data_IF_171925093630
#
_entry.id   IF_171925093630
#
_cell.length_a   1.000
_cell.length_b   1.000
_cell.length_c   1.000
_cell.angle_alpha   90.00
_cell.angle_beta   90.00
_cell.angle_gamma   90.00
#
_symmetry.space_group_name_H-M   'P 1'
#
loop_
_entity.id
_entity.type
_entity.pdbx_description
1 polymer ?
#
# COMPACT_ATOMS: atom_id res chain seq x y z
N UNK A 1 -3.86 -36.97 11.58
CA UNK A 1 -4.44 -36.60 12.93
C UNK A 1 -3.09 -35.81 13.51
N UNK A 2 -3.86 -34.84 14.21
CA UNK A 2 -3.17 -33.73 14.89
C UNK A 2 -2.46 -34.69 16.17
N UNK A 3 -1.03 -34.50 16.25
CA UNK A 3 -0.34 -34.85 16.77
C UNK A 3 -0.32 -34.47 18.34
N UNK A 4 -1.17 -35.14 19.54
CA UNK A 4 -1.84 -34.29 20.66
C UNK A 4 -0.56 -33.90 21.48
N UNK A 5 -0.65 -32.21 22.27
CA UNK A 5 0.66 -31.54 22.65
C UNK A 5 2.16 -31.43 22.13
N UNK A 6 2.10 -31.65 20.84
CA UNK A 6 3.30 -31.30 20.15
C UNK A 6 2.60 -30.47 18.54
N UNK A 7 1.86 -30.14 17.70
CA UNK A 7 1.56 -30.17 16.56
C UNK A 7 0.31 -28.78 16.65
N UNK A 8 0.51 -27.76 17.07
CA UNK A 8 -1.07 -26.62 16.60
C UNK A 8 -0.82 -25.78 15.39
N UNK A 9 -1.75 -25.75 15.30
CA UNK A 9 -2.31 -24.62 14.11
C UNK A 9 -3.03 -23.49 14.78
N UNK A 10 -3.24 -22.61 14.01
CA UNK A 10 -4.04 -21.81 14.10
C UNK A 10 -4.32 -21.07 12.31
N UNK A 11 -5.17 -20.53 12.45
CA UNK A 11 -6.00 -20.18 10.91
C UNK A 11 -6.91 -18.97 11.11
N UNK A 12 -6.87 -17.73 10.65
CA UNK A 12 -8.00 -16.73 10.57
C UNK A 12 -8.18 -16.17 9.14
N UNK A 13 -9.01 -15.85 9.03
CA UNK A 13 -9.94 -14.94 7.78
C UNK A 13 -10.74 -14.08 8.02
N UNK A 14 -10.52 -12.62 8.13
CA UNK A 14 -11.04 -11.11 7.65
C UNK A 14 -11.56 -10.72 6.30
N UNK A 15 -12.67 -10.82 6.31
CA UNK A 15 -13.41 -9.53 5.46
C UNK A 15 -13.75 -8.35 5.72
N UNK A 16 -13.48 -7.50 5.38
CA UNK A 16 -14.02 -6.31 5.54
C UNK A 16 -14.65 -5.43 4.20
N UNK A 17 -15.82 -5.11 4.18
CA UNK A 17 -16.31 -4.41 3.28
C UNK A 17 -17.13 -3.42 4.03
N UNK A 18 -16.74 -1.96 3.27
CA UNK A 18 -17.26 -0.69 3.64
C UNK A 18 -17.82 0.00 2.12
N UNK A 19 -19.20 0.61 1.85
CA UNK A 19 -19.46 1.57 1.17
C UNK A 19 -19.69 2.77 1.85
N UNK A 20 -18.43 3.17 1.63
CA UNK A 20 -18.77 4.44 1.95
C UNK A 20 -18.66 6.00 1.28
N UNK A 21 -19.17 6.90 1.53
CA UNK A 21 -19.87 7.96 1.06
C UNK A 21 -18.56 9.43 1.03
N UNK A 22 -18.61 9.55 -0.73
CA UNK A 22 -17.16 11.04 -0.34
C UNK A 22 -18.15 11.83 -1.35
N UNK A 23 -17.86 13.18 -0.39
CA UNK A 23 -18.65 14.28 -1.33
C UNK A 23 -17.64 15.04 -2.34
N UNK A 24 -18.52 15.40 -3.63
CA UNK A 24 -17.66 16.50 -4.73
C UNK A 24 -18.87 17.60 -4.21
N UNK A 25 -17.95 18.79 -4.18
CA UNK A 25 -18.58 20.08 -4.04
C UNK A 25 -17.59 21.38 -4.22
N UNK A 26 -18.22 22.28 -4.31
CA UNK A 26 -17.71 24.15 -4.95
C UNK A 26 -17.47 24.95 -3.55
N UNK A 27 -16.41 25.25 -3.27
CA UNK A 27 -15.88 26.39 -2.48
C UNK A 27 -16.84 28.17 -3.32
N UNK A 28 -17.24 27.81 -4.40
CA UNK A 28 -17.58 28.90 -5.39
C UNK A 28 -18.78 28.79 -6.12
N UNK A 29 -19.90 28.76 -5.33
CA UNK A 29 -21.13 28.09 -5.36
C UNK A 29 -21.85 29.23 -6.89
N UNK A 30 -21.21 29.57 -7.38
CA UNK A 30 -21.63 30.87 -8.30
C UNK A 30 -21.74 30.00 -9.49
N UNK A 31 -20.62 28.47 -9.79
CA UNK A 31 -20.45 28.07 -10.27
C UNK A 31 -21.00 26.59 -10.68
N UNK A 32 -21.95 26.22 -9.70
CA UNK A 32 -22.96 25.12 -9.00
C UNK A 32 -23.55 24.74 -10.51
N UNK A 33 -24.00 25.69 -11.29
CA UNK A 33 -24.92 25.03 -12.34
C UNK A 33 -24.41 24.78 -13.39
N UNK A 34 -22.72 25.55 -13.48
CA UNK A 34 -21.76 24.73 -14.78
C UNK A 34 -21.67 23.33 -14.09
N UNK A 35 -21.28 22.92 -13.02
CA UNK A 35 -20.83 21.94 -12.38
C UNK A 35 -21.92 20.79 -11.94
N UNK A 36 -23.05 21.28 -12.38
CA UNK A 36 -23.93 20.40 -10.90
C UNK A 36 -24.00 18.95 -11.70
N UNK A 37 -23.87 18.29 -12.60
CA UNK A 37 -23.67 17.07 -12.53
C UNK A 37 -22.49 16.16 -12.51
N UNK A 38 -21.69 17.01 -11.80
CA UNK A 38 -20.52 16.05 -10.77
C UNK A 38 -20.57 16.27 -9.63
N UNK A 39 -21.51 17.20 -9.25
CA UNK A 39 -21.21 17.81 -7.41
C UNK A 39 -22.86 16.89 -6.86
N UNK A 40 -22.15 16.69 -5.62
CA UNK A 40 -22.93 15.56 -5.12
C UNK A 40 -22.24 14.61 -3.94
N UNK A 41 -22.77 13.14 -3.51
CA UNK A 41 -22.03 11.96 -3.13
C UNK A 41 -22.14 11.41 -3.74
N UNK A 42 -21.37 10.46 -4.04
CA UNK A 42 -20.66 9.33 -4.91
C UNK A 42 -20.15 8.33 -3.59
N UNK A 43 -20.59 6.57 -3.91
CA UNK A 43 -19.91 5.50 -3.48
C UNK A 43 -18.21 5.05 -3.77
N UNK A 44 -17.67 5.26 -3.05
CA UNK A 44 -16.10 5.12 -2.74
C UNK A 44 -15.67 3.64 -1.96
N UNK A 45 -16.19 2.62 -2.29
CA UNK A 45 -16.42 1.17 -1.85
C UNK A 45 -14.51 1.15 -1.56
N UNK A 46 -14.69 0.18 -0.17
CA UNK A 46 -13.25 -0.08 0.17
C UNK A 46 -13.63 -1.60 0.59
N UNK A 47 -12.99 -3.10 -0.04
CA UNK A 47 -13.16 -3.89 0.40
C UNK A 47 -11.11 -4.75 0.95
N UNK A 48 -11.30 -5.57 1.70
CA UNK A 48 -10.05 -6.35 2.03
C UNK A 48 -10.45 -7.72 2.35
N UNK A 49 -9.59 -8.50 2.14
CA UNK A 49 -9.64 -9.84 2.45
C UNK A 49 -8.59 -10.34 3.16
N UNK A 50 -8.30 -10.52 4.75
CA UNK A 50 -6.51 -10.97 5.09
C UNK A 50 -7.26 -12.81 5.66
N UNK A 51 -6.00 -12.94 4.95
CA UNK A 51 -5.67 -14.83 5.53
C UNK A 51 -4.88 -14.70 6.29
N UNK A 52 -4.69 -15.70 7.55
CA UNK A 52 -2.96 -15.93 8.01
C UNK A 52 -3.83 -17.00 8.57
N UNK A 53 -2.29 -17.92 8.30
CA UNK A 53 -2.23 -19.15 9.11
C UNK A 53 -0.66 -19.47 9.68
N UNK A 54 -1.13 -19.76 10.72
CA UNK A 54 0.42 -20.80 11.64
C UNK A 54 0.34 -21.86 11.99
N UNK A 55 1.49 -22.57 11.98
CA UNK A 55 2.01 -24.14 12.18
C UNK A 55 3.00 -24.09 13.37
N UNK A 56 2.62 -24.85 14.50
CA UNK A 56 3.45 -24.75 15.70
C UNK A 56 3.86 -26.43 16.13
N UNK A 57 5.33 -26.44 15.79
CA UNK A 57 5.50 -27.62 15.74
C UNK A 57 6.75 -28.06 16.94
N UNK A 58 6.43 -28.81 17.70
CA UNK A 58 7.57 -29.68 18.90
C UNK A 58 7.97 -31.05 18.09
N UNK A 59 8.57 -30.91 16.73
CA UNK A 59 9.44 -32.22 16.63
C UNK A 59 9.51 -33.22 17.88
N UNK A 60 10.33 -32.93 18.74
CA UNK A 60 11.10 -33.20 19.72
C UNK A 60 11.54 -32.40 20.48
N UNK A 61 11.87 -32.94 22.04
CA UNK A 61 12.41 -32.31 22.93
C UNK A 61 13.31 -30.94 22.35
N UNK A 62 14.47 -31.06 21.62
CA UNK A 62 15.37 -30.27 20.97
C UNK A 62 15.16 -29.73 19.62
N UNK A 63 13.60 -29.96 19.25
CA UNK A 63 13.68 -29.03 17.74
C UNK A 63 12.38 -28.61 17.67
N UNK A 64 12.25 -27.47 17.40
CA UNK A 64 11.41 -27.00 17.22
C UNK A 64 10.88 -25.95 15.94
N UNK A 65 9.94 -26.20 14.87
CA UNK A 65 9.36 -25.64 13.77
C UNK A 65 8.20 -24.64 13.95
N UNK A 66 8.54 -23.51 13.70
CA UNK A 66 7.06 -22.17 13.19
C UNK A 66 6.84 -22.26 11.71
N UNK A 67 5.86 -21.78 11.52
CA UNK A 67 5.64 -21.71 10.29
C UNK A 67 4.28 -20.90 10.24
N UNK A 68 4.55 -19.47 9.61
CA UNK A 68 3.26 -18.27 9.41
C UNK A 68 3.30 -17.89 7.73
N UNK A 69 2.16 -17.82 7.19
CA UNK A 69 1.79 -17.00 6.09
C UNK A 69 0.67 -16.11 6.65
N UNK A 70 0.80 -14.83 5.48
CA UNK A 70 -0.47 -13.90 5.75
C UNK A 70 -0.70 -14.19 4.05
N UNK A 71 -1.74 -14.02 3.82
CA UNK A 71 -2.26 -12.89 2.29
C UNK A 71 -3.08 -12.11 2.51
N UNK A 72 -3.11 -11.10 2.29
CA UNK A 72 -4.03 -9.37 2.31
C UNK A 72 -4.10 -9.02 0.55
N UNK A 73 -5.29 -9.10 0.31
CA UNK A 73 -6.06 -7.99 -0.70
C UNK A 73 -6.64 -7.12 0.07
N UNK A 74 -6.71 -6.09 -0.40
CA UNK A 74 -7.02 -4.70 -0.88
C UNK A 74 -7.60 -4.01 -2.02
N UNK A 75 -8.85 -3.64 -2.30
CA UNK A 75 -9.27 -2.60 -3.16
C UNK A 75 -9.92 -1.44 -2.56
N UNK A 76 -9.48 -0.42 -2.75
CA UNK A 76 -10.26 1.38 -2.53
C UNK A 76 -10.26 1.82 -3.93
N UNK A 77 -11.42 2.28 -3.60
CA UNK A 77 -11.99 3.58 -4.99
C UNK A 77 -11.54 4.90 -3.71
N UNK A 78 -10.69 5.56 -4.23
CA UNK A 78 -10.57 6.80 -3.96
C UNK A 78 -10.57 8.31 -4.66
N UNK A 79 -10.21 9.26 -4.16
CA UNK A 79 -10.44 10.39 -5.25
C UNK A 79 -11.24 11.64 -5.72
N UNK A 80 -12.20 10.67 -5.94
CA UNK A 80 -13.68 11.69 -5.93
C UNK A 80 -14.32 12.65 -4.52
N UNK A 81 -13.76 13.53 -4.31
CA UNK A 81 -14.05 14.45 -2.89
C UNK A 81 -13.42 15.42 -2.97
N UNK A 82 -14.16 16.81 -2.69
CA UNK A 82 -14.09 17.92 -2.28
C UNK A 82 -14.36 18.17 -3.66
N UNK A 83 -13.31 19.22 -4.57
CA UNK A 83 -13.33 20.12 -5.82
C UNK A 83 -12.64 19.02 -6.84
N UNK A 84 -13.03 17.70 -6.87
CA UNK A 84 -12.89 16.61 -7.51
C UNK A 84 -14.04 16.09 -7.85
N UNK A 85 -14.26 15.74 -9.51
CA UNK A 85 -15.52 14.99 -10.05
C UNK A 85 -15.02 13.87 -9.30
N UNK A 86 -16.71 13.03 -9.53
CA UNK A 86 -16.71 11.58 -9.16
C UNK A 86 -15.96 10.30 -10.33
N UNK A 87 -15.51 11.16 -11.75
CA UNK A 87 -14.76 10.91 -12.55
C UNK A 87 -13.26 10.69 -12.68
N UNK A 88 -12.76 11.62 -11.33
CA UNK A 88 -11.25 11.54 -11.06
C UNK A 88 -11.24 10.31 -9.67
N UNK A 89 -11.88 9.60 -9.67
CA UNK A 89 -11.76 8.36 -8.52
C UNK A 89 -10.87 7.97 -9.71
N UNK A 90 -9.82 7.34 -8.37
CA UNK A 90 -8.89 5.83 -8.87
C UNK A 90 -9.17 4.93 -7.98
N UNK A 91 -8.59 3.57 -8.64
CA UNK A 91 -8.92 2.33 -8.21
C UNK A 91 -7.31 2.10 -7.58
N UNK A 92 -7.66 1.58 -6.11
CA UNK A 92 -6.19 1.18 -5.29
C UNK A 92 -6.00 0.20 -4.76
N UNK A 93 -5.03 -0.91 -5.91
CA UNK A 93 -4.86 -2.06 -5.51
C UNK A 93 -3.69 -2.69 -4.31
N UNK A 94 -3.79 -3.42 -3.52
CA UNK A 94 -2.91 -3.72 -2.42
C UNK A 94 -2.86 -5.28 -2.68
N UNK A 95 -1.56 -5.53 -2.57
CA UNK A 95 -1.34 -7.36 -2.55
C UNK A 95 -0.45 -7.74 -1.94
N UNK A 96 -0.47 -8.55 -0.22
CA UNK A 96 0.75 -8.57 0.62
C UNK A 96 0.40 -10.41 0.65
N UNK A 97 1.61 -10.78 0.26
CA UNK A 97 2.01 -12.24 0.78
C UNK A 97 3.19 -12.39 1.76
N UNK A 98 3.26 -12.62 2.31
CA UNK A 98 4.60 -13.31 3.52
C UNK A 98 4.37 -14.43 3.89
N UNK A 99 5.62 -15.15 4.36
CA UNK A 99 6.30 -16.55 4.62
C UNK A 99 7.24 -16.28 5.48
N UNK A 100 7.30 -17.03 7.01
CA UNK A 100 7.94 -16.95 7.42
C UNK A 100 8.38 -18.45 8.27
N UNK A 101 8.95 -18.44 8.13
CA UNK A 101 9.75 -20.55 8.99
C UNK A 101 10.45 -20.12 9.71
N UNK A 102 10.71 -20.56 10.54
CA UNK A 102 11.79 -20.10 11.74
C UNK A 102 11.87 -22.19 12.82
N UNK A 103 13.25 -22.36 12.32
CA UNK A 103 13.52 -23.59 13.15
C UNK A 103 14.44 -23.68 13.92
N UNK A 104 14.30 -23.95 15.28
CA UNK A 104 15.16 -24.34 16.53
C UNK A 104 15.27 -25.41 17.07
N UNK A 105 16.66 -25.66 17.05
CA UNK A 105 17.42 -26.90 17.50
C UNK A 105 18.10 -26.22 19.03
N UNK A 106 18.32 -27.41 20.27
CA UNK A 106 18.76 -27.40 21.48
C UNK A 106 19.44 -28.15 20.93
N UNK A 107 21.13 -28.20 20.94
CA UNK A 107 22.54 -28.90 21.02
C UNK A 107 22.26 -29.45 22.34
N UNK A 108 23.13 -30.08 22.56
CA UNK A 108 24.02 -30.17 23.89
C UNK A 108 24.67 -29.38 24.52
N UNK A 109 25.25 -28.15 24.02
CA UNK A 109 26.00 -27.01 24.29
C UNK A 109 26.20 -25.84 23.45
N UNK A 110 24.46 -25.97 22.71
CA UNK A 110 24.54 -25.20 21.82
C UNK A 110 22.62 -24.72 20.92
N UNK A 111 22.49 -23.76 20.98
CA UNK A 111 20.88 -23.54 20.45
C UNK A 111 21.20 -23.16 18.64
N UNK A 112 20.51 -23.49 17.75
CA UNK A 112 20.91 -22.80 16.44
C UNK A 112 19.50 -22.61 16.02
N UNK A 113 19.45 -21.40 15.46
CA UNK A 113 18.17 -21.32 15.26
C UNK A 113 18.37 -20.06 13.62
N UNK A 114 17.13 -21.21 12.87
CA UNK A 114 17.33 -21.15 11.42
C UNK A 114 16.02 -20.62 11.19
N UNK A 115 16.01 -19.22 10.25
CA UNK A 115 14.91 -18.40 9.71
C UNK A 115 14.78 -18.25 8.25
N UNK A 116 13.72 -18.37 7.39
CA UNK A 116 13.22 -18.02 6.13
C UNK A 116 12.33 -16.80 6.20
N UNK A 117 12.07 -15.88 6.07
CA UNK A 117 11.25 -14.57 5.69
C UNK A 117 11.00 -14.33 4.12
N UNK A 118 10.33 -14.59 3.42
CA UNK A 118 9.69 -13.96 2.16
C UNK A 118 8.26 -13.12 2.48
N UNK A 119 8.54 -11.91 1.69
CA UNK A 119 7.30 -10.75 1.60
C UNK A 119 7.37 -10.45 0.32
N UNK A 120 5.99 -10.57 -0.15
CA UNK A 120 6.05 -9.63 -1.37
C UNK A 120 4.89 -9.10 -0.98
N UNK A 121 5.41 -7.52 -1.50
CA UNK A 121 4.03 -6.97 -1.35
C UNK A 121 3.84 -5.93 -3.17
N UNK A 122 2.50 -5.55 -3.67
CA UNK A 122 2.28 -4.57 -4.80
C UNK A 122 1.35 -3.67 -3.93
N UNK A 123 1.39 -2.44 -4.84
CA UNK A 123 0.32 -1.16 -4.75
C UNK A 123 0.38 -0.78 -6.02
N UNK A 124 -0.78 -1.30 -6.79
CA UNK A 124 -1.64 -0.59 -7.65
C UNK A 124 -2.20 0.10 -7.78
N UNK A 125 -2.33 1.76 -8.48
CA UNK A 125 -2.99 2.50 -8.27
C UNK A 125 -3.73 2.66 -10.00
N UNK A 126 -4.80 2.64 -10.37
CA UNK A 126 -5.44 2.65 -11.87
C UNK A 126 -6.28 3.73 -12.16
N UNK A 127 -6.29 3.99 -13.24
CA UNK A 127 -7.64 5.76 -13.33
C UNK A 127 -8.99 4.51 -13.67
N UNK A 128 -9.98 4.77 -13.27
CA UNK A 128 -11.47 4.37 -13.54
C UNK A 128 -12.15 4.88 -14.54
N UNK A 129 -11.78 6.32 -15.09
CA UNK A 129 -12.01 6.90 -16.29
C UNK A 129 -10.66 7.33 -17.21
N UNK A 130 -9.93 5.99 -17.46
CA UNK A 130 -8.26 6.37 -18.52
C UNK A 130 -9.03 7.03 -19.75
N UNK A 131 -10.25 6.92 -20.48
CA UNK A 131 -10.77 7.17 -21.58
C UNK A 131 -11.20 8.91 -21.36
N UNK A 132 -11.27 9.38 -20.66
CA UNK A 132 -11.83 10.44 -20.19
C UNK A 132 -10.51 11.58 -20.04
N UNK A 133 -10.28 12.13 -21.11
CA UNK A 133 -9.51 13.88 -20.71
C UNK A 133 -9.29 14.26 -19.32
N UNK A 134 -8.33 14.58 -18.92
CA UNK A 134 -8.55 15.33 -17.35
C UNK A 134 -8.96 16.89 -17.90
N UNK A 135 -9.38 17.76 -16.82
CA UNK A 135 -10.14 18.71 -16.98
C UNK A 135 -9.76 19.88 -15.87
N UNK A 136 -9.06 20.47 -15.72
CA UNK A 136 -8.68 21.48 -14.08
C UNK A 136 -9.42 22.79 -14.42
N UNK A 137 -10.44 23.07 -13.71
CA UNK A 137 -11.12 24.54 -13.99
C UNK A 137 -10.24 25.63 -12.83
N UNK A 138 -10.02 26.67 -13.65
CA UNK A 138 -8.97 27.73 -12.94
C UNK A 138 -9.35 28.78 -13.10
N UNK A 139 -9.05 29.67 -11.56
CA UNK A 139 -9.32 31.19 -12.40
C UNK A 139 -7.67 31.45 -12.53
N UNK A 140 -7.44 32.41 -13.45
CA UNK A 140 -6.44 32.97 -13.52
C UNK A 140 -6.31 35.09 -13.00
N UNK A 141 -5.21 35.29 -12.44
CA UNK A 141 -5.59 36.40 -11.86
C UNK A 141 -5.07 37.21 -12.98
N UNK A 142 -5.17 38.48 -13.48
CA UNK A 142 -4.20 39.18 -14.28
C UNK A 142 -3.15 39.80 -13.96
N UNK A 143 -2.06 39.54 -15.13
CA UNK A 143 -0.32 39.61 -14.97
C UNK A 143 -0.36 40.67 -14.55
N UNK A 144 -0.50 42.14 -15.15
CA UNK A 144 -0.79 43.35 -14.87
C UNK A 144 -1.92 44.49 -14.67
N UNK A 145 -1.54 44.50 -13.90
CA UNK A 145 -2.64 45.76 -13.13
C UNK A 145 -2.26 47.15 -14.46
N UNK A 146 -1.71 47.09 -14.85
CA UNK A 146 -1.52 48.23 -15.81
C UNK A 146 -1.54 48.25 -17.41
N UNK A 147 -1.48 47.27 -17.98
CA UNK A 147 -1.48 47.06 -19.16
C UNK A 147 -3.09 46.69 -19.66
N UNK A 148 -3.22 47.74 -20.55
CA UNK A 148 -4.91 47.10 -20.69
C UNK A 148 -5.27 45.53 -21.40
N UNK A 149 -6.22 45.26 -20.97
CA UNK A 149 -6.84 43.96 -21.00
C UNK A 149 -6.24 42.44 -20.48
N UNK A 150 -6.72 41.67 -20.15
CA UNK A 150 -6.41 40.79 -19.59
C UNK A 150 -5.29 39.70 -19.69
N UNK A 151 -3.86 39.69 -18.85
CA UNK A 151 -3.10 39.59 -18.75
C UNK A 151 -2.80 38.03 -18.83
N UNK A 152 -2.65 36.98 -19.57
CA UNK A 152 -2.58 35.67 -19.09
C UNK A 152 -1.08 35.21 -18.73
N UNK A 153 -1.27 34.87 -17.55
CA UNK A 153 -0.35 33.84 -17.32
C UNK A 153 -0.40 32.76 -16.31
N UNK A 154 0.13 31.83 -17.00
CA UNK A 154 -0.29 30.24 -16.61
C UNK A 154 0.14 30.20 -14.83
N UNK A 155 1.40 30.98 -14.91
CA UNK A 155 1.91 30.68 -13.15
C UNK A 155 0.62 31.78 -11.88
N UNK A 156 0.04 32.71 -12.58
CA UNK A 156 -0.60 33.32 -12.16
C UNK A 156 -2.15 33.01 -11.75
N UNK A 157 -2.18 31.51 -11.16
CA UNK A 157 -3.54 31.67 -10.56
C UNK A 157 -3.98 31.78 -9.41
N UNK A 158 -5.15 32.12 -9.10
CA UNK A 158 -6.06 32.47 -8.31
C UNK A 158 -6.32 31.07 -7.58
N UNK A 159 -6.98 30.15 -8.00
CA UNK A 159 -7.43 29.34 -6.95
C UNK A 159 -7.93 27.93 -8.09
N UNK A 160 -7.99 26.98 -8.06
CA UNK A 160 -8.42 25.47 -8.76
C UNK A 160 -9.92 25.91 -7.92
N UNK A 161 -10.90 25.74 -9.35
CA UNK A 161 -12.62 25.91 -8.91
C UNK A 161 -13.04 24.16 -8.42
N UNK A 162 -12.48 23.55 -10.02
CA UNK A 162 -13.17 22.02 -9.90
C UNK A 162 -12.08 21.26 -10.93
N UNK A 163 -11.83 19.92 -10.99
CA UNK A 163 -11.26 18.86 -11.19
C UNK A 163 -12.09 18.25 -11.73
N UNK A 164 -12.05 17.66 -13.16
CA UNK A 164 -13.13 16.67 -13.75
C UNK A 164 -12.36 15.60 -15.21
N UNK A 165 -12.65 14.97 -14.97
CA UNK A 165 -12.42 13.80 -16.46
C UNK A 165 -11.28 13.09 -15.77
N UNK A 166 -10.78 11.84 -16.64
CA UNK A 166 -9.74 10.90 -15.92
C UNK A 166 -8.61 11.51 -14.78
N UNK A 167 -8.25 11.01 -14.04
CA UNK A 167 -6.52 11.19 -13.63
C UNK A 167 -4.90 11.07 -14.64
N UNK A 168 -4.64 12.24 -14.00
CA UNK A 168 -3.40 11.60 -15.28
C UNK A 168 -2.37 11.04 -14.82
N UNK A 169 -2.17 10.32 -13.58
CA UNK A 169 -1.29 9.39 -12.73
C UNK A 169 -2.02 8.15 -12.58
N UNK A 170 -1.18 7.05 -12.82
CA UNK A 170 -1.33 5.67 -12.57
C UNK A 170 0.22 4.98 -12.27
N UNK A 171 0.27 4.34 -11.06
CA UNK A 171 1.38 4.08 -10.67
C UNK A 171 1.37 2.20 -9.91
N UNK A 172 2.44 1.88 -10.26
CA UNK A 172 2.81 0.02 -9.82
C UNK A 172 4.24 0.12 -9.25
N UNK A 173 3.58 -0.36 -8.20
CA UNK A 173 4.95 -0.55 -6.82
C UNK A 173 5.14 -1.76 -6.37
N UNK A 174 6.27 -2.25 -6.36
CA UNK A 174 6.59 -3.81 -5.95
C UNK A 174 7.53 -4.07 -5.57
N UNK A 175 7.36 -4.59 -4.26
CA UNK A 175 8.23 -5.27 -3.40
C UNK A 175 8.76 -6.37 -3.50
N UNK A 176 9.97 -7.11 -2.92
CA UNK A 176 9.72 -8.42 -2.87
C UNK A 176 11.35 -8.64 -1.92
N UNK A 177 11.11 -9.75 -1.08
CA UNK A 177 12.39 -9.68 0.03
C UNK A 177 12.37 -11.23 0.31
N UNK A 178 13.75 -11.44 0.35
CA UNK A 178 14.23 -13.15 1.06
C UNK A 178 15.09 -12.66 1.98
N UNK A 179 14.64 -13.22 3.08
CA UNK A 179 16.16 -13.10 4.11
C UNK A 179 15.68 -14.52 4.57
N UNK A 180 17.53 -14.88 4.45
CA UNK A 180 17.69 -16.32 5.70
C UNK A 180 18.56 -15.72 6.26
N UNK A 181 18.32 -16.59 7.49
CA UNK A 181 19.62 -16.30 8.67
C UNK A 181 19.44 -17.29 9.30
N UNK A 182 21.30 -17.21 10.04
CA UNK A 182 21.41 -18.58 10.60
C UNK A 182 21.74 -18.05 12.11
N UNK A 183 21.58 -18.11 13.11
CA UNK A 183 21.84 -17.59 14.62
C UNK A 183 22.47 -19.02 15.38
N UNK A 184 24.03 -19.16 16.11
CA UNK A 184 24.63 -20.26 17.01
C UNK A 184 24.41 -19.46 18.45
N UNK A 185 23.75 -19.97 19.25
CA UNK A 185 24.30 -19.63 20.49
C UNK A 185 24.95 -20.30 21.48
N UNK A 186 25.98 -20.46 22.10
CA UNK A 186 27.11 -21.52 22.80
C UNK A 186 26.93 -20.56 24.20
N UNK A 187 25.92 -20.85 24.93
CA UNK A 187 25.70 -20.79 26.47
C UNK A 187 26.70 -21.44 27.20
N UNK A 188 27.41 -20.98 28.25
CA UNK A 188 27.83 -22.12 29.60
C UNK A 188 29.29 -22.11 29.29
N UNK A 189 30.16 -21.52 28.41
CA UNK A 189 31.28 -21.27 27.59
C UNK A 189 32.59 -21.54 28.95
N UNK A 190 32.77 -22.46 29.31
CA UNK A 190 34.01 -22.46 30.50
C UNK A 190 35.51 -22.05 29.89
N UNK A 191 35.77 -20.51 29.39
CA UNK A 191 36.73 -20.26 29.21
C UNK A 191 37.47 -18.98 30.02
N UNK A 192 38.24 -19.11 30.89
CA UNK A 192 38.55 -17.90 32.19
C UNK A 192 37.18 -17.55 32.56
N UNK A 193 36.22 -18.15 33.17
CA UNK A 193 35.20 -17.66 33.71
C UNK A 193 34.07 -18.10 32.87
N UNK A 194 32.74 -18.05 32.90
CA UNK A 194 31.40 -18.57 32.03
C UNK A 194 31.14 -17.76 31.30
N UNK A 195 31.11 -17.79 29.82
CA UNK A 195 30.71 -17.17 29.16
C UNK A 195 29.46 -17.36 27.68
N UNK A 196 28.97 -16.59 27.09
CA UNK A 196 27.75 -17.04 26.43
C UNK A 196 28.14 -16.39 25.28
N UNK A 197 28.47 -17.11 24.04
CA UNK A 197 28.72 -16.33 22.87
C UNK A 197 27.73 -16.60 21.79
N UNK A 198 27.18 -15.55 21.25
CA UNK A 198 26.46 -15.30 20.09
C UNK A 198 27.06 -14.88 18.84
N UNK A 199 26.71 -15.65 17.59
CA UNK A 199 27.37 -15.32 16.62
C UNK A 199 25.97 -16.04 15.75
N UNK A 200 25.93 -15.32 13.80
CA UNK A 200 24.97 -15.73 13.31
C UNK A 200 25.29 -14.83 11.74
N UNK A 201 24.75 -15.32 10.82
CA UNK A 201 24.68 -15.05 9.50
C UNK A 201 23.47 -14.91 8.97
N UNK A 202 23.64 -13.50 8.23
CA UNK A 202 22.26 -13.09 7.70
C UNK A 202 22.35 -12.55 6.46
N UNK A 203 21.92 -13.42 5.03
CA UNK A 203 21.50 -12.97 3.50
C UNK A 203 20.16 -12.84 3.48
N UNK A 204 20.18 -11.45 2.65
CA UNK A 204 18.98 -11.10 2.06
C UNK A 204 18.95 -10.29 1.06
N UNK A 205 18.23 -10.44 0.18
CA UNK A 205 17.53 -10.32 -1.41
C UNK A 205 16.62 -9.59 -1.00
N UNK A 206 16.27 -8.18 -1.75
CA UNK A 206 15.32 -7.35 -2.07
C UNK A 206 15.69 -6.70 -3.26
N UNK A 207 14.04 -7.11 -3.97
CA UNK A 207 13.88 -6.05 -5.30
C UNK A 207 12.81 -5.51 -5.11
N UNK A 208 13.03 -4.16 -5.65
CA UNK A 208 12.35 -3.44 -5.71
C UNK A 208 11.87 -2.75 -7.17
N UNK A 209 10.85 -2.81 -7.34
CA UNK A 209 9.95 -2.34 -9.02
C UNK A 209 9.09 -1.57 -8.71
N UNK A 210 9.21 -0.06 -10.23
CA UNK A 210 8.65 0.65 -9.73
C UNK A 210 8.18 1.52 -10.76
N UNK A 211 6.65 1.69 -11.58
CA UNK A 211 6.07 2.01 -12.44
C UNK A 211 5.63 3.32 -11.91
N UNK A 212 5.65 4.71 -12.65
CA UNK A 212 4.90 5.65 -12.35
C UNK A 212 4.65 6.05 -13.87
N UNK A 213 3.36 6.28 -13.92
CA UNK A 213 2.94 7.20 -15.30
C UNK A 213 2.32 8.33 -14.99
N UNK A 214 3.26 9.08 -15.04
CA UNK A 214 2.66 10.51 -14.83
C UNK A 214 2.24 11.45 -16.59
N UNK A 215 1.15 12.15 -16.48
CA UNK A 215 0.67 12.53 -17.60
C UNK A 215 0.19 11.66 -18.85
N UNK A 216 0.12 10.12 -18.62
CA UNK A 216 -0.35 9.55 -19.04
C UNK A 216 -1.85 10.08 -20.29
N UNK A 217 -2.43 10.20 -19.28
CA UNK A 217 -3.95 10.56 -19.80
C UNK A 217 -3.47 12.72 -19.69
N UNK A 218 -3.55 12.91 -20.81
CA UNK A 218 -3.72 14.40 -20.95
C UNK A 218 -4.47 15.12 -19.96
N UNK A 219 -4.42 16.29 -19.40
CA UNK A 219 -5.15 17.20 -18.75
C UNK A 219 -4.97 18.22 -19.45
N UNK A 220 -6.37 19.12 -19.55
CA UNK A 220 -5.78 20.25 -19.76
C UNK A 220 -6.63 21.62 -18.70
N UNK A 221 -6.25 22.32 -18.66
CA UNK A 221 -6.27 23.56 -17.78
C UNK A 221 -7.42 24.83 -18.60
N UNK A 222 -8.35 24.91 -17.80
CA UNK A 222 -9.96 26.34 -18.25
C UNK A 222 -9.83 27.11 -17.29
N UNK A 223 -9.79 28.39 -17.90
CA UNK A 223 -9.75 29.86 -17.44
C UNK A 223 -11.40 29.63 -17.49
N UNK A 224 -12.00 30.11 -16.11
CA UNK A 224 -13.30 30.42 -15.45
C UNK A 224 -13.89 31.48 -14.70
#
# INVERSE_FOLDING_TARGET
PIIQDRLHFFGAYERKDEDRIAQSFLNRTEYNDFFAADLGTVSTPYEQDVFFGKLSWQIDDRQRLELSTEYKTEEDIRGASGQNAPSRAARNNGETQAFNLRHQFQGQHFLNEFSIDYLKSSYEQSVINGLDYGREYVIFRDDSATTPGFQYNINNRDSTVFTAGGRADAQFLQQKSTTIRNDLTIPDLAWMGTHTIKMGAKYSMQNYFVQKDFGRNPTFVYDI
#
